data_IF_454713414168
#
_entry.id   IF_454713414168
#
_cell.length_a   1.000
_cell.length_b   1.000
_cell.length_c   1.000
_cell.angle_alpha   90.00
_cell.angle_beta   90.00
_cell.angle_gamma   90.00
#
_symmetry.space_group_name_H-M   'P 1'
#
loop_
_entity.id
_entity.type
_entity.pdbx_description
1 polymer ?
#
# COMPACT_ATOMS: atom_id res chain seq x y z
N UNK A 1 23.07 -53.96 -16.20
CA UNK A 1 22.81 -53.05 -16.31
C UNK A 1 24.32 -52.33 -16.98
N UNK A 2 23.90 -51.52 -18.39
CA UNK A 2 25.02 -50.98 -19.12
C UNK A 2 25.32 -49.43 -19.00
N UNK A 3 26.65 -49.13 -19.20
CA UNK A 3 27.28 -48.08 -18.59
C UNK A 3 26.54 -47.05 -18.87
N UNK A 4 25.70 -47.26 -20.32
CA UNK A 4 24.91 -46.20 -20.99
C UNK A 4 23.96 -45.52 -20.13
N UNK A 5 23.18 -46.70 -19.35
CA UNK A 5 21.49 -46.55 -18.69
C UNK A 5 21.99 -45.44 -17.47
N UNK A 6 23.15 -45.43 -17.02
CA UNK A 6 23.92 -44.71 -16.27
C UNK A 6 24.17 -43.25 -16.02
N UNK A 7 24.57 -43.31 -17.54
CA UNK A 7 24.90 -41.78 -18.17
C UNK A 7 23.57 -41.01 -18.53
N UNK A 8 22.59 -41.79 -19.36
CA UNK A 8 21.39 -40.93 -19.77
C UNK A 8 20.60 -40.79 -18.37
N UNK A 9 20.50 -41.42 -17.28
CA UNK A 9 19.84 -41.31 -15.75
C UNK A 9 20.63 -40.25 -15.21
N UNK A 10 21.67 -40.22 -15.19
CA UNK A 10 22.49 -39.00 -14.57
C UNK A 10 22.33 -37.94 -15.37
N UNK A 11 22.14 -37.80 -16.90
CA UNK A 11 21.65 -36.90 -17.83
C UNK A 11 20.12 -35.63 -17.33
N UNK A 12 19.18 -36.84 -17.21
CA UNK A 12 18.07 -36.50 -17.23
C UNK A 12 17.78 -35.79 -15.78
N UNK A 13 18.41 -36.35 -14.24
CA UNK A 13 18.57 -35.81 -13.14
C UNK A 13 18.97 -34.23 -12.99
N UNK A 14 19.79 -34.27 -14.40
CA UNK A 14 20.92 -32.92 -14.30
C UNK A 14 20.25 -32.25 -15.24
N UNK A 15 19.20 -32.29 -15.74
CA UNK A 15 18.41 -31.24 -16.39
C UNK A 15 17.19 -31.04 -15.39
N UNK A 16 16.82 -31.93 -14.57
CA UNK A 16 15.31 -31.62 -13.57
C UNK A 16 15.80 -30.80 -12.56
N UNK A 17 17.50 -30.34 -12.06
CA UNK A 17 17.89 -29.52 -11.43
C UNK A 17 17.67 -28.57 -11.58
N UNK A 18 17.73 -27.85 -12.58
CA UNK A 18 17.51 -26.41 -13.15
C UNK A 18 15.91 -25.97 -12.36
N UNK A 19 15.64 -26.85 -11.68
CA UNK A 19 14.06 -25.72 -11.03
C UNK A 19 14.86 -24.34 -10.86
N UNK A 20 13.83 -23.72 -12.00
CA UNK A 20 14.08 -22.14 -12.29
C UNK A 20 13.92 -21.57 -10.56
N UNK A 21 15.23 -21.03 -9.91
CA UNK A 21 15.79 -20.40 -8.97
C UNK A 21 15.22 -19.05 -9.45
N UNK A 22 13.45 -18.13 -9.35
CA UNK A 22 13.34 -17.37 -9.66
C UNK A 22 13.74 -16.66 -8.25
N UNK A 23 15.02 -15.67 -8.83
CA UNK A 23 15.45 -15.24 -7.71
C UNK A 23 14.31 -13.96 -7.56
N UNK A 24 13.87 -13.61 -6.72
CA UNK A 24 12.91 -12.19 -6.53
C UNK A 24 13.89 -11.10 -7.13
N UNK A 25 14.14 -10.78 -7.85
CA UNK A 25 14.58 -9.59 -8.44
C UNK A 25 13.88 -8.42 -7.44
N UNK A 26 15.14 -7.68 -6.86
CA UNK A 26 14.86 -6.70 -5.95
C UNK A 26 13.78 -5.57 -6.14
N UNK A 27 12.47 -5.34 -5.11
CA UNK A 27 11.52 -5.33 -5.51
C UNK A 27 11.11 -4.19 -6.37
N UNK A 28 11.99 -3.41 -7.17
CA UNK A 28 11.88 -1.89 -7.34
C UNK A 28 12.73 -1.88 -8.88
N UNK A 29 13.00 -3.25 -9.05
CA UNK A 29 14.20 -2.81 -10.26
C UNK A 29 13.23 -2.43 -11.96
N UNK A 30 14.05 -1.81 -12.52
CA UNK A 30 13.49 -1.72 -13.72
C UNK A 30 13.35 -2.75 -14.78
N UNK A 31 12.04 -3.18 -15.94
CA UNK A 31 11.67 -4.19 -16.38
C UNK A 31 11.70 -3.55 -18.04
N UNK A 32 12.68 -4.32 -18.77
CA UNK A 32 12.32 -2.93 -20.09
C UNK A 32 12.06 -2.07 -20.72
N UNK A 33 11.08 -1.34 -20.57
CA UNK A 33 10.82 0.37 -20.71
C UNK A 33 10.09 0.81 -19.49
N UNK A 34 10.21 -0.02 -18.59
CA UNK A 34 9.12 0.38 -17.45
C UNK A 34 9.83 0.58 -16.24
N UNK A 35 9.42 1.71 -15.69
CA UNK A 35 10.60 2.27 -14.29
C UNK A 35 9.81 2.07 -12.85
N UNK A 36 9.76 1.60 -11.75
CA UNK A 36 9.37 1.35 -10.80
C UNK A 36 9.39 2.60 -9.83
N UNK A 37 7.73 3.26 -9.78
CA UNK A 37 8.33 3.97 -7.91
C UNK A 37 8.48 3.11 -7.02
N UNK A 38 9.25 3.73 -6.40
CA UNK A 38 9.76 2.63 -5.10
C UNK A 38 9.38 3.62 -3.95
N UNK A 39 9.18 3.21 -2.70
CA UNK A 39 8.93 3.38 -1.52
C UNK A 39 8.08 2.74 -0.47
N UNK A 40 6.91 2.41 -1.15
CA UNK A 40 6.04 1.75 -0.88
C UNK A 40 5.85 0.08 -0.93
N UNK A 41 4.98 -0.32 -0.23
CA UNK A 41 5.12 -1.47 0.43
C UNK A 41 3.68 -2.33 0.35
N UNK A 42 3.54 -3.09 -0.47
CA UNK A 42 2.56 -3.94 -1.34
C UNK A 42 1.15 -2.87 -1.34
N UNK A 43 1.35 -2.34 -2.48
CA UNK A 43 0.14 -1.04 -2.98
C UNK A 43 -0.78 -2.03 -3.85
N UNK A 44 -1.90 -1.66 -3.07
CA UNK A 44 -3.24 -2.98 -3.89
C UNK A 44 -4.13 -1.69 -4.86
N UNK A 45 -4.25 -0.39 -3.96
CA UNK A 45 -5.43 0.55 -5.02
C UNK A 45 -4.75 2.19 -4.58
N UNK A 46 -5.43 2.82 -5.81
CA UNK A 46 -5.39 3.92 -5.72
C UNK A 46 -6.00 4.93 -6.23
N UNK A 47 -6.43 6.35 -5.52
CA UNK A 47 -7.01 7.45 -6.24
C UNK A 47 -6.46 8.70 -6.31
N UNK A 48 -6.53 9.93 -6.96
CA UNK A 48 -6.15 10.74 -7.66
C UNK A 48 -6.69 11.54 -6.60
N UNK A 49 -5.78 12.53 -5.77
CA UNK A 49 -6.58 13.91 -5.25
C UNK A 49 -6.65 14.99 -6.33
N UNK A 50 -7.94 15.52 -6.16
CA UNK A 50 -8.25 15.78 -7.21
C UNK A 50 -6.97 17.96 -7.10
N UNK A 51 -6.74 18.62 -8.29
CA UNK A 51 -6.26 19.76 -8.29
C UNK A 51 -5.11 19.53 -7.49
N UNK A 52 -4.39 17.94 -7.70
CA UNK A 52 -3.15 18.10 -7.04
C UNK A 52 -2.16 16.88 -7.55
N UNK A 53 -1.22 17.14 -7.96
CA UNK A 53 0.09 16.16 -8.00
C UNK A 53 0.41 14.81 -7.35
N UNK A 54 -1.00 14.84 -6.64
CA UNK A 54 -0.86 13.32 -5.62
C UNK A 54 -2.19 12.28 -5.50
N UNK A 55 -1.48 11.36 -5.63
CA UNK A 55 -2.58 10.19 -5.42
C UNK A 55 -2.42 9.21 -4.21
N UNK A 56 -3.54 8.69 -3.34
CA UNK A 56 -3.57 8.25 -2.67
C UNK A 56 -3.73 6.72 -3.08
N UNK A 57 -2.43 5.87 -1.97
CA UNK A 57 -2.22 4.68 -2.04
C UNK A 57 -2.42 3.74 -1.18
N UNK A 58 -3.48 2.84 -1.44
CA UNK A 58 -3.74 1.96 -0.03
C UNK A 58 -1.89 0.57 0.01
N UNK A 59 -1.54 0.07 1.29
CA UNK A 59 -0.82 -0.62 1.05
C UNK A 59 -1.07 -1.39 2.10
N UNK A 60 -1.36 -3.03 1.64
CA UNK A 60 -2.06 -4.10 2.15
C UNK A 60 -1.17 -4.70 3.04
N UNK A 61 -1.26 -4.55 4.65
CA UNK A 61 -0.57 -5.73 5.63
C UNK A 61 -0.31 -6.53 5.01
N UNK A 62 0.14 -7.71 5.50
CA UNK A 62 0.50 -9.31 5.15
C UNK A 62 -0.92 -10.11 5.11
N UNK A 63 -1.38 -10.53 3.82
CA UNK A 63 -2.36 -11.17 3.96
C UNK A 63 -2.14 -13.01 4.95
N UNK A 64 -0.98 -13.32 4.68
CA UNK A 64 -0.57 -14.33 5.48
C UNK A 64 -0.44 -14.13 6.65
N UNK A 65 0.32 -13.39 7.70
CA UNK A 65 0.52 -12.85 8.45
C UNK A 65 -0.90 -11.77 8.94
N UNK A 66 -1.96 -12.04 9.68
CA UNK A 66 -3.09 -11.10 9.80
C UNK A 66 -2.30 -10.20 11.12
N UNK A 67 -1.25 -10.36 11.67
CA UNK A 67 -0.79 -9.13 12.60
C UNK A 67 -0.14 -8.22 11.92
N UNK A 68 0.50 -8.41 10.58
CA UNK A 68 1.27 -7.25 9.68
C UNK A 68 0.04 -6.32 9.70
N UNK A 69 0.22 -4.79 10.30
CA UNK A 69 -0.81 -3.75 9.56
C UNK A 69 -0.11 -3.74 8.63
N UNK A 70 -0.97 -2.79 7.59
CA UNK A 70 -0.96 -2.04 6.44
C UNK A 70 -0.99 -0.84 6.66
N UNK A 71 -1.03 0.14 5.49
CA UNK A 71 -1.38 1.70 5.54
C UNK A 71 -1.87 2.24 4.32
N UNK A 72 -2.16 3.63 4.36
CA UNK A 72 -2.31 4.33 3.71
C UNK A 72 -1.22 5.43 3.44
N UNK A 73 -0.85 5.31 1.63
CA UNK A 73 0.40 6.51 1.73
C UNK A 73 -0.01 7.45 0.96
N UNK A 74 0.62 8.73 0.39
CA UNK A 74 0.20 9.42 -0.55
C UNK A 74 1.48 9.50 -1.56
N UNK A 75 1.21 9.05 -2.64
CA UNK A 75 2.45 9.45 -3.44
C UNK A 75 2.69 10.56 -4.36
N UNK A 76 3.65 11.95 -4.65
CA UNK A 76 3.22 12.95 -5.13
C UNK A 76 4.00 12.29 -6.56
N UNK A 77 3.11 12.62 -7.52
CA UNK A 77 3.68 12.11 -8.99
C UNK A 77 4.84 12.73 -9.37
N UNK A 78 5.16 14.64 -9.56
CA UNK A 78 5.96 14.59 -9.61
C UNK A 78 7.39 14.52 -8.96
N UNK A 79 7.74 14.40 -7.67
CA UNK A 79 8.22 13.91 -6.89
C UNK A 79 9.05 12.55 -6.92
N UNK A 80 7.94 11.87 -6.80
CA UNK A 80 8.33 10.33 -6.99
C UNK A 80 8.39 10.08 -5.50
N UNK A 81 8.06 10.27 -4.49
CA UNK A 81 8.05 10.26 -3.26
C UNK A 81 6.93 9.26 -2.76
N UNK A 82 6.84 8.92 -1.75
CA UNK A 82 5.87 7.83 -1.03
C UNK A 82 5.73 9.07 0.71
N UNK A 83 4.74 9.37 1.19
CA UNK A 83 4.42 10.10 2.45
C UNK A 83 3.24 9.11 3.33
N UNK A 84 3.90 8.37 4.83
CA UNK A 84 2.51 7.85 4.71
C UNK A 84 1.14 8.90 5.38
N UNK A 85 0.49 8.40 4.64
CA UNK A 85 -0.64 9.41 5.73
C UNK A 85 -1.77 8.32 7.18
N UNK A 86 -1.39 6.72 7.48
CA UNK A 86 -2.27 6.29 7.64
C UNK A 86 -1.79 5.14 8.11
N UNK A 87 -1.21 4.52 9.61
CA UNK A 87 -1.65 5.43 10.64
C UNK A 87 -0.22 6.68 10.53
N UNK A 88 -1.19 7.70 11.33
CA UNK A 88 -0.11 9.10 11.49
C UNK A 88 0.95 8.58 12.74
N UNK A 89 2.38 8.38 12.65
CA UNK A 89 2.82 8.04 14.00
C UNK A 89 3.59 9.65 14.13
N UNK A 90 3.01 10.36 15.11
CA UNK A 90 2.81 11.26 16.62
C UNK A 90 3.83 11.67 17.02
N UNK A 91 4.89 10.58 17.01
CA UNK A 91 6.27 10.25 17.97
C UNK A 91 7.52 11.50 16.68
N UNK A 92 6.65 10.85 15.42
CA UNK A 92 8.14 11.53 14.62
C UNK A 92 7.11 12.58 14.42
N UNK A 93 8.09 13.96 14.89
CA UNK A 93 8.03 15.48 14.43
C UNK A 93 7.92 15.90 13.03
N UNK A 94 8.45 14.68 12.36
CA UNK A 94 9.04 14.60 10.78
C UNK A 94 7.12 14.77 10.03
N UNK A 95 6.21 14.38 10.00
CA UNK A 95 4.67 13.92 9.51
C UNK A 95 4.62 15.70 9.16
N UNK A 96 4.38 16.34 10.60
CA UNK A 96 4.30 17.89 9.99
C UNK A 96 4.92 18.73 9.05
N UNK A 97 6.77 18.25 9.52
CA UNK A 97 7.19 19.02 8.73
C UNK A 97 7.61 18.60 7.18
N UNK A 98 7.29 17.14 6.96
CA UNK A 98 7.53 16.73 5.59
C UNK A 98 5.93 17.46 5.00
N UNK A 99 4.89 17.27 5.73
CA UNK A 99 3.88 17.90 4.75
C UNK A 99 3.90 19.54 4.59
N UNK A 100 5.07 19.91 5.54
CA UNK A 100 5.06 21.45 5.42
C UNK A 100 6.10 21.42 4.27
N UNK A 101 6.76 20.40 4.05
CA UNK A 101 7.65 20.47 2.29
C UNK A 101 6.31 20.33 1.41
N UNK A 102 5.33 19.86 1.31
CA UNK A 102 4.45 19.26 0.48
C UNK A 102 4.00 21.03 1.17
N UNK A 103 2.89 21.91 0.21
CA UNK A 103 2.25 22.96 0.54
C UNK A 103 1.25 22.34 0.96
N UNK A 104 1.01 21.55 2.14
CA UNK A 104 -0.85 20.82 2.19
C UNK A 104 -0.05 21.20 4.03
N UNK A 105 -0.51 22.60 4.67
CA UNK A 105 -0.47 22.80 5.75
C UNK A 105 -2.25 21.73 5.78
N UNK A 106 -2.91 21.21 6.76
CA UNK A 106 -4.13 20.45 6.63
C UNK A 106 -4.70 21.28 7.42
N UNK A 107 -5.57 22.36 7.06
CA UNK A 107 -6.52 23.37 7.50
C UNK A 107 -7.29 22.45 7.60
N UNK A 108 -7.52 21.71 8.93
CA UNK A 108 -8.96 21.02 9.19
C UNK A 108 -9.65 22.25 9.23
N UNK A 109 -10.97 22.30 8.08
CA UNK A 109 -11.81 23.41 7.87
C UNK A 109 -12.90 22.83 8.70
N UNK A 110 -12.88 21.73 8.96
CA UNK A 110 -14.06 21.02 9.64
C UNK A 110 -14.22 19.67 10.52
N UNK A 111 -13.73 19.55 11.83
CA UNK A 111 -13.60 18.79 12.74
C UNK A 111 -14.99 17.92 13.37
N UNK A 112 -16.11 17.57 12.55
CA UNK A 112 -17.56 16.86 12.91
C UNK A 112 -17.13 15.71 11.90
N UNK A 113 -16.97 15.06 13.27
CA UNK A 113 -17.61 13.62 12.63
C UNK A 113 -18.36 13.74 11.78
N UNK A 114 -18.52 12.72 10.72
CA UNK A 114 -18.87 12.53 9.78
C UNK A 114 -19.28 11.14 9.41
N UNK A 115 -20.67 10.87 9.44
CA UNK A 115 -20.88 9.52 9.11
C UNK A 115 -22.15 9.25 10.30
N UNK A 116 -23.00 8.17 10.78
CA UNK A 116 -24.10 8.09 11.74
C UNK A 116 -23.48 8.70 12.93
N UNK A 117 -24.49 9.41 13.64
CA UNK A 117 -23.92 9.96 15.28
C UNK A 117 -23.76 8.97 15.94
N UNK A 118 -24.69 7.58 15.89
CA UNK A 118 -24.86 7.00 16.71
C UNK A 118 -23.58 5.23 16.01
N UNK A 119 -23.08 5.99 15.45
CA UNK A 119 -21.46 4.71 14.92
C UNK A 119 -20.67 5.04 15.69
N UNK A 120 -20.55 3.99 16.26
CA UNK A 120 -19.09 4.02 17.05
C UNK A 120 -17.99 3.95 16.69
N UNK A 121 -17.04 5.09 17.00
CA UNK A 121 -15.75 4.92 16.63
C UNK A 121 -14.59 3.70 16.81
N UNK A 122 -14.81 2.69 16.33
CA UNK A 122 -13.69 2.07 16.53
C UNK A 122 -12.66 1.86 15.80
N UNK A 123 -11.37 2.51 16.22
CA UNK A 123 -10.28 2.49 15.25
C UNK A 123 -9.74 1.14 14.94
N UNK A 124 -9.42 0.37 13.73
CA UNK A 124 -9.01 -1.01 13.70
C UNK A 124 -7.68 -1.06 14.60
N UNK A 125 -7.92 -2.36 15.20
CA UNK A 125 -7.02 -3.16 16.05
C UNK A 125 -5.84 -3.59 15.00
N UNK A 126 -5.89 -3.52 14.01
CA UNK A 126 -5.22 -4.04 12.63
C UNK A 126 -5.46 -3.04 11.37
N UNK A 127 -4.79 -2.25 11.17
CA UNK A 127 -5.35 -2.19 9.52
C UNK A 127 -4.81 -2.38 8.38
N UNK A 128 -5.60 -3.18 7.08
CA UNK A 128 -5.05 -3.56 6.40
C UNK A 128 -6.29 -3.61 5.12
N UNK A 129 -5.44 -2.23 4.52
CA UNK A 129 -6.74 -1.76 3.67
C UNK A 129 -6.17 -2.47 2.40
N UNK A 130 -6.97 -2.75 1.35
CA UNK A 130 -7.44 -3.03 -0.13
C UNK A 130 -7.93 -2.63 -0.95
N UNK A 131 -8.86 -1.92 -0.91
CA UNK A 131 -9.66 -1.02 -1.94
C UNK A 131 -10.20 -0.09 -1.36
N UNK A 132 -10.11 1.06 -2.48
CA UNK A 132 -10.26 2.57 -1.83
C UNK A 132 -11.13 3.55 -2.24
N UNK A 133 -12.07 4.44 -2.22
CA UNK A 133 -12.57 5.02 -2.76
C UNK A 133 -12.66 6.38 -2.58
N UNK A 134 -12.06 7.67 -3.04
CA UNK A 134 -11.92 9.01 -3.03
C UNK A 134 -12.90 9.72 -3.59
N UNK A 135 -14.13 10.34 -2.82
CA UNK A 135 -14.95 11.52 -3.27
C UNK A 135 -14.82 12.89 -2.50
N UNK A 136 -15.85 14.01 -3.17
CA UNK A 136 -16.04 15.34 -3.02
C UNK A 136 -17.48 15.03 -2.05
N UNK A 137 -17.65 15.38 -0.99
CA UNK A 137 -18.80 15.53 -0.58
C UNK A 137 -19.62 16.79 -0.86
N UNK A 138 -21.03 16.66 -0.88
CA UNK A 138 -21.80 18.17 -0.99
C UNK A 138 -21.18 19.66 -0.18
N UNK A 139 -20.69 19.24 1.08
CA UNK A 139 -20.33 20.17 2.58
C UNK A 139 -18.91 20.79 1.70
N UNK A 140 -18.10 19.61 0.40
CA UNK A 140 -16.86 20.58 0.12
C UNK A 140 -15.81 19.57 0.50
N UNK A 141 -16.04 18.81 1.68
CA UNK A 141 -14.80 17.96 2.18
C UNK A 141 -14.65 16.71 1.27
N UNK A 142 -13.19 16.05 1.20
CA UNK A 142 -12.96 14.65 0.73
C UNK A 142 -13.51 14.10 1.75
N UNK A 143 -13.87 12.86 0.69
CA UNK A 143 -13.92 11.28 2.14
C UNK A 143 -13.68 10.05 1.35
N UNK A 144 -12.56 9.85 2.26
CA UNK A 144 -12.04 8.56 2.18
C UNK A 144 -12.48 7.02 2.56
N UNK A 145 -13.06 5.98 1.67
CA UNK A 145 -13.20 5.21 2.11
C UNK A 145 -12.74 3.98 1.83
N UNK A 146 -11.92 3.27 2.72
CA UNK A 146 -11.09 2.06 2.47
C UNK A 146 -11.32 0.92 3.47
N UNK A 147 -11.10 -0.44 1.75
CA UNK A 147 -11.96 -1.62 2.53
C UNK A 147 -11.00 -2.47 3.38
N UNK A 148 -10.91 -2.70 4.59
CA UNK A 148 -10.16 -3.09 5.56
C UNK A 148 -10.41 -4.84 5.41
N UNK A 149 -9.48 -5.72 5.74
CA UNK A 149 -9.07 -6.99 5.81
C UNK A 149 -8.61 -7.42 6.88
N UNK A 150 -8.10 -6.09 7.65
CA UNK A 150 -7.08 -6.45 9.04
C UNK A 150 -8.09 -7.29 10.41
N UNK A 151 -8.49 -6.67 11.20
CA UNK A 151 -9.38 -6.86 12.79
C UNK A 151 -10.37 -7.56 12.49
N UNK A 152 -11.34 -6.96 11.47
CA UNK A 152 -13.00 -7.57 10.89
C UNK A 152 -12.60 -6.72 9.49
N UNK A 153 -13.45 -7.41 9.17
CA UNK A 153 -14.44 -6.95 7.45
C UNK A 153 -15.03 -5.98 7.46
N UNK A 154 -14.18 -4.71 7.22
CA UNK A 154 -15.18 -3.56 7.36
C UNK A 154 -14.85 -2.42 6.41
N UNK A 155 -15.41 -1.86 6.11
CA UNK A 155 -15.56 -0.27 5.39
C UNK A 155 -15.07 1.01 6.41
N UNK A 156 -13.43 1.38 6.25
CA UNK A 156 -13.20 2.35 7.24
C UNK A 156 -13.32 3.50 6.45
N UNK A 157 -13.88 5.02 7.26
CA UNK A 157 -14.51 5.96 6.60
C UNK A 157 -13.08 6.90 7.40
N UNK A 158 -12.40 7.54 6.52
CA UNK A 158 -11.92 8.79 6.69
C UNK A 158 -12.47 10.34 6.10
#
# INVERSE_FOLDING_TARGET
MNLSDFVALSLCISILSNTGCVRIKSNCEAVGSKQPICGTRRPEDMALIPNQPMLIVSEMGDPTDHGVAGSLSVLNTETKIFTRLYPIDNNKSDFYNDLSSISISPKIKNNKIWGHPDCPQYAPRIFAPHGIHLSLRKDGDLQLLAVNHGSREAIEYF
#
